data_IF_176861732260
#
_entry.id   IF_176861732260
#
_cell.length_a   1.000
_cell.length_b   1.000
_cell.length_c   1.000
_cell.angle_alpha   90.00
_cell.angle_beta   90.00
_cell.angle_gamma   90.00
#
_symmetry.space_group_name_H-M   'P 1'
#
loop_
_entity.id
_entity.type
_entity.pdbx_description
1 polymer ?
#
# COMPACT_ATOMS: atom_id res chain seq x y z
N UNK A 1 19.23 5.50 -8.69
CA UNK A 1 17.51 5.21 -8.73
C UNK A 1 17.36 6.87 -8.35
N UNK A 2 16.64 6.90 -9.78
CA UNK A 2 16.25 8.53 -10.04
C UNK A 2 14.66 9.22 -9.24
N UNK A 3 14.87 9.87 -8.39
CA UNK A 3 14.15 10.53 -7.80
C UNK A 3 12.75 10.70 -8.52
N UNK A 4 12.46 10.56 -9.96
CA UNK A 4 11.24 10.05 -10.74
C UNK A 4 10.80 8.56 -10.73
N UNK A 5 11.84 7.46 -10.36
CA UNK A 5 11.74 6.13 -10.37
C UNK A 5 10.76 5.98 -8.73
N UNK A 6 11.67 6.88 -7.85
CA UNK A 6 10.79 6.81 -6.53
C UNK A 6 9.12 7.11 -6.68
N UNK A 7 8.95 8.45 -7.29
CA UNK A 7 7.88 9.20 -7.18
C UNK A 7 7.03 8.25 -7.91
N UNK A 8 7.22 7.27 -9.18
CA UNK A 8 6.61 5.99 -9.85
C UNK A 8 6.26 4.90 -8.71
N UNK A 9 7.30 4.76 -7.88
CA UNK A 9 7.16 3.50 -7.32
C UNK A 9 6.12 3.61 -6.49
N UNK A 10 6.37 5.13 -5.69
CA UNK A 10 4.88 5.20 -4.66
C UNK A 10 3.58 4.93 -5.30
N UNK A 11 3.16 5.99 -6.48
CA UNK A 11 2.18 6.02 -7.24
C UNK A 11 1.56 4.41 -7.35
N UNK A 12 2.68 3.52 -7.39
CA UNK A 12 2.00 2.05 -7.37
C UNK A 12 1.66 1.21 -6.56
N UNK A 13 2.29 2.04 -5.58
CA UNK A 13 2.19 1.34 -4.05
C UNK A 13 0.93 2.01 -3.31
N UNK A 14 0.92 2.73 -3.75
CA UNK A 14 -0.69 3.81 -3.03
C UNK A 14 -1.94 3.02 -4.24
N UNK A 15 -1.78 2.76 -5.50
CA UNK A 15 -2.80 2.05 -6.62
C UNK A 15 -3.12 0.21 -6.18
N UNK A 16 -2.13 0.01 -5.52
CA UNK A 16 -2.03 -1.59 -4.98
C UNK A 16 -2.83 -1.28 -3.74
N UNK A 17 -2.38 -0.34 -2.93
CA UNK A 17 -3.31 -0.24 -1.66
C UNK A 17 -5.42 -0.05 -1.70
N UNK A 18 -5.16 0.83 -3.05
CA UNK A 18 -6.51 0.45 -3.00
C UNK A 18 -7.02 -0.72 -3.55
N UNK A 19 -6.65 -1.48 -4.71
CA UNK A 19 -6.95 -2.33 -5.17
C UNK A 19 -7.18 -3.41 -3.95
N UNK A 20 -6.36 -3.62 -3.22
CA UNK A 20 -6.37 -4.60 -1.80
C UNK A 20 -7.23 -4.11 -0.86
N UNK A 21 -8.06 -3.14 -0.73
CA UNK A 21 -9.22 -2.87 0.23
C UNK A 21 -10.74 -2.78 -0.79
N UNK A 22 -10.31 -2.69 -2.02
CA UNK A 22 -11.25 -3.20 -2.84
C UNK A 22 -11.34 -4.86 -3.07
N UNK A 23 -10.60 -5.47 -2.92
CA UNK A 23 -10.24 -6.52 -2.63
C UNK A 23 -11.31 -7.10 -1.36
N UNK A 24 -10.65 -6.97 -0.20
CA UNK A 24 -11.49 -6.66 1.29
C UNK A 24 -13.13 -6.66 1.08
N UNK A 25 -13.24 -5.65 0.48
CA UNK A 25 -14.90 -4.70 0.55
C UNK A 25 -15.45 -6.49 -0.31
N UNK A 26 -15.46 -6.71 -1.58
CA UNK A 26 -15.49 -8.05 -2.18
C UNK A 26 -15.29 -9.30 -1.34
N UNK A 27 -14.07 -9.65 -0.46
CA UNK A 27 -14.13 -10.82 0.41
C UNK A 27 -15.28 -10.91 1.50
N UNK A 28 -15.81 -9.57 2.13
CA UNK A 28 -16.42 -9.09 3.21
C UNK A 28 -17.97 -9.40 2.74
N UNK A 29 -18.26 -8.93 1.27
CA UNK A 29 -19.36 -9.31 0.67
C UNK A 29 -19.78 -10.27 0.49
N UNK A 30 -19.51 -11.68 0.21
CA UNK A 30 -19.54 -13.38 0.13
C UNK A 30 -20.24 -13.84 1.46
N UNK A 31 -21.66 -13.71 0.98
CA UNK A 31 -22.42 -14.21 2.09
C UNK A 31 -22.44 -15.97 1.84
N UNK A 32 -21.90 -16.31 3.10
CA UNK A 32 -21.94 -17.62 3.44
C UNK A 32 -23.21 -18.53 4.20
N UNK A 33 -24.31 -17.87 3.92
CA UNK A 33 -25.47 -18.03 4.63
C UNK A 33 -26.33 -19.46 4.31
N UNK A 34 -26.89 -19.92 4.58
CA UNK A 34 -28.08 -20.78 4.46
C UNK A 34 -28.53 -21.17 3.26
N UNK A 35 -28.17 -20.09 2.36
CA UNK A 35 -28.36 -20.09 0.70
C UNK A 35 -27.27 -20.98 0.53
N UNK A 36 -26.10 -20.39 0.94
CA UNK A 36 -24.82 -21.13 0.09
C UNK A 36 -24.18 -22.40 1.15
N UNK A 37 -24.62 -23.11 2.09
CA UNK A 37 -23.88 -23.61 3.23
C UNK A 37 -24.88 -25.10 3.68
N UNK A 38 -26.84 -24.78 3.21
CA UNK A 38 -27.80 -25.30 3.92
C UNK A 38 -27.99 -24.81 5.04
N UNK A 39 -29.23 -25.89 6.14
CA UNK A 39 -29.07 -25.67 7.16
C UNK A 39 -28.26 -26.32 8.13
N UNK A 40 -28.14 -27.39 7.76
CA UNK A 40 -27.02 -28.18 8.17
C UNK A 40 -25.32 -27.88 7.97
N UNK A 41 -25.39 -27.99 6.97
CA UNK A 41 -23.85 -27.26 6.68
C UNK A 41 -23.33 -25.64 6.82
N UNK A 42 -24.62 -24.98 7.51
CA UNK A 42 -23.80 -23.55 8.45
C UNK A 42 -22.62 -23.66 9.35
N UNK A 43 -22.42 -24.68 10.15
CA UNK A 43 -21.75 -24.71 11.11
C UNK A 43 -20.34 -24.46 10.75
N UNK A 44 -20.26 -25.17 9.37
CA UNK A 44 -18.54 -24.78 8.67
C UNK A 44 -18.56 -23.61 7.99
N UNK A 45 -19.59 -22.91 8.02
CA UNK A 45 -19.29 -21.62 7.31
C UNK A 45 -18.81 -20.67 8.32
N UNK A 46 -18.81 -20.51 9.99
CA UNK A 46 -18.61 -20.07 10.93
C UNK A 46 -16.58 -19.65 10.51
N UNK A 47 -16.06 -20.75 10.77
CA UNK A 47 -14.76 -21.18 10.75
C UNK A 47 -14.65 -19.63 9.47
N UNK A 48 -14.86 -19.86 8.52
CA UNK A 48 -14.58 -19.25 7.27
C UNK A 48 -15.51 -17.89 6.93
N UNK A 49 -16.06 -17.49 7.82
CA UNK A 49 -16.66 -15.96 8.16
C UNK A 49 -15.20 -15.49 8.79
N UNK A 50 -15.14 -15.95 10.01
CA UNK A 50 -13.78 -15.60 11.15
C UNK A 50 -12.50 -15.40 9.80
N UNK A 51 -12.15 -16.42 9.00
CA UNK A 51 -11.10 -15.86 8.32
C UNK A 51 -11.50 -15.20 7.41
N UNK A 52 -12.39 -14.87 6.95
CA UNK A 52 -12.59 -13.69 5.66
C UNK A 52 -12.11 -12.18 6.59
N UNK A 53 -12.92 -12.28 8.12
CA UNK A 53 -12.93 -11.01 8.24
C UNK A 53 -11.66 -10.60 8.84
N UNK A 54 -10.73 -11.86 9.33
CA UNK A 54 -9.20 -11.32 9.69
C UNK A 54 -8.32 -11.02 8.48
N UNK A 55 -8.82 -11.97 7.28
CA UNK A 55 -8.04 -11.66 5.83
C UNK A 55 -8.57 -9.87 5.47
N UNK A 56 -9.65 -9.31 6.09
CA UNK A 56 -9.96 -7.97 5.49
C UNK A 56 -9.26 -6.98 6.31
N UNK A 57 -9.12 -7.36 7.46
CA UNK A 57 -8.51 -6.45 8.60
C UNK A 57 -7.67 -6.40 8.19
N UNK A 58 -6.39 -7.35 8.06
CA UNK A 58 -4.89 -7.77 7.61
C UNK A 58 -4.83 -7.31 5.96
N UNK A 59 -5.83 -6.85 5.58
CA UNK A 59 -5.24 -6.08 4.05
C UNK A 59 -5.74 -4.63 4.48
N UNK A 60 -6.47 -4.16 5.36
CA UNK A 60 -6.93 -2.78 5.89
C UNK A 60 -5.88 -1.63 6.59
N UNK A 61 -4.88 -2.97 7.32
CA UNK A 61 -4.00 -2.56 8.49
C UNK A 61 -2.74 -2.23 6.64
N UNK A 62 -2.49 -3.19 5.76
CA UNK A 62 -2.08 -2.88 5.41
C UNK A 62 -2.14 -1.51 3.87
N UNK A 63 -3.41 -1.74 3.40
CA UNK A 63 -3.70 -0.70 2.56
C UNK A 63 -3.48 0.72 3.96
N UNK A 64 -3.77 1.01 4.82
CA UNK A 64 -3.44 2.05 5.75
C UNK A 64 -1.80 2.40 5.74
N UNK A 65 -1.00 1.23 5.85
CA UNK A 65 0.49 1.56 6.13
C UNK A 65 1.23 2.12 4.49
N UNK A 66 0.69 1.53 3.59
CA UNK A 66 1.07 1.91 2.21
C UNK A 66 1.55 3.59 1.49
N UNK A 67 0.29 4.24 2.44
CA UNK A 67 0.84 5.61 2.20
C UNK A 67 1.67 6.54 3.41
N UNK A 68 2.16 5.43 3.98
CA UNK A 68 2.92 6.26 5.15
C UNK A 68 4.60 5.62 3.96
N UNK A 69 4.36 4.63 3.74
CA UNK A 69 5.53 3.91 3.04
C UNK A 69 5.84 4.98 1.67
N UNK A 70 4.32 5.25 0.93
CA UNK A 70 4.78 6.34 -0.33
C UNK A 70 5.23 7.88 -0.14
N UNK A 71 4.75 8.07 0.75
CA UNK A 71 5.05 9.55 1.55
C UNK A 71 6.96 9.41 2.03
N UNK A 72 7.44 8.20 3.08
CA UNK A 72 8.88 8.20 3.24
C UNK A 72 9.82 8.17 1.53
N UNK A 73 8.88 7.41 0.97
CA UNK A 73 9.95 7.93 -0.49
C UNK A 73 9.83 8.58 -0.71
N UNK A 74 9.15 9.71 -1.01
CA UNK A 74 8.67 10.96 -1.57
C UNK A 74 9.58 11.91 -0.58
N UNK A 75 10.01 11.58 0.53
CA UNK A 75 11.03 12.55 1.67
C UNK A 75 12.08 11.79 1.14
N UNK A 76 12.59 10.66 0.95
CA UNK A 76 13.92 10.51 0.37
C UNK A 76 14.30 10.70 -1.01
N UNK A 77 13.32 10.87 -1.79
CA UNK A 77 13.84 11.21 -2.71
C UNK A 77 13.82 13.11 -3.48
N UNK A 78 13.26 13.88 -2.40
CA UNK A 78 13.61 15.01 -2.25
C UNK A 78 14.58 15.45 -1.07
N UNK A 79 14.75 14.35 -0.63
CA UNK A 79 16.39 14.61 0.57
C UNK A 79 17.50 14.69 -0.87
N UNK A 80 17.41 13.71 -1.44
CA UNK A 80 18.13 13.46 -2.68
C UNK A 80 18.25 14.32 -3.90
N UNK A 81 17.26 14.96 -4.09
CA UNK A 81 17.31 16.29 -4.74
C UNK A 81 17.72 17.69 -3.89
N UNK A 82 17.57 17.54 -3.14
CA UNK A 82 18.33 18.76 -2.58
C UNK A 82 19.74 18.58 -2.09
N UNK A 83 20.12 17.09 -1.75
CA UNK A 83 21.90 17.06 -1.94
C UNK A 83 22.41 17.21 -3.15
N UNK A 84 21.78 16.46 -4.43
CA UNK A 84 22.56 16.93 -5.27
C UNK A 84 22.33 18.49 -6.09
N UNK A 85 20.96 19.11 -5.61
CA UNK A 85 21.76 20.55 -5.99
C UNK A 85 22.66 21.68 -5.02
N UNK A 86 22.61 20.90 -3.81
CA UNK A 86 23.82 21.31 -2.89
C UNK A 86 25.31 21.27 -3.53
N UNK A 87 25.11 19.87 -3.66
CA UNK A 87 26.36 19.64 -4.20
C UNK A 87 26.46 20.34 -5.45
N UNK A 88 26.03 20.61 -6.15
CA UNK A 88 25.81 21.27 -7.42
C UNK A 88 26.24 22.55 -7.12
N UNK A 89 26.13 23.34 -6.41
CA UNK A 89 26.08 24.49 -6.23
C UNK A 89 27.81 24.85 -5.38
N UNK A 90 28.12 23.95 -5.03
CA UNK A 90 29.26 23.75 -3.96
C UNK A 90 30.54 23.45 -5.04
N UNK A 91 29.89 22.64 -5.99
CA UNK A 91 31.05 22.50 -7.45
C UNK A 91 31.31 23.72 -8.47
N UNK A 92 30.11 24.45 -8.64
CA UNK A 92 29.92 25.55 -9.59
C UNK A 92 30.96 26.44 -8.76
N UNK A 93 30.80 26.45 -7.26
CA UNK A 93 31.54 27.41 -6.14
C UNK A 93 33.07 27.30 -6.41
N UNK A 94 33.58 26.26 -6.52
CA UNK A 94 34.97 25.68 -6.19
C UNK A 94 36.28 25.79 -8.16
N UNK A 95 34.83 25.34 -9.16
CA UNK A 95 35.17 25.09 -10.80
C UNK A 95 35.32 26.38 -11.11
N UNK A 96 35.40 27.60 -10.57
CA UNK A 96 34.93 28.88 -11.50
C UNK A 96 36.31 29.51 -10.10
N UNK A 97 37.27 29.32 -9.47
CA UNK A 97 38.34 29.80 -9.10
C UNK A 97 39.86 29.31 -9.54
#
# INVERSE_FOLDING_TARGET
MEPADVISHAGNVQSFGMELTRAAGRGESVDLGVETYGLIGQVFSLPVRVHIAAIASSINELANALPDVADALRDSADATRQTDEDHAKLFNKYKGS
#
